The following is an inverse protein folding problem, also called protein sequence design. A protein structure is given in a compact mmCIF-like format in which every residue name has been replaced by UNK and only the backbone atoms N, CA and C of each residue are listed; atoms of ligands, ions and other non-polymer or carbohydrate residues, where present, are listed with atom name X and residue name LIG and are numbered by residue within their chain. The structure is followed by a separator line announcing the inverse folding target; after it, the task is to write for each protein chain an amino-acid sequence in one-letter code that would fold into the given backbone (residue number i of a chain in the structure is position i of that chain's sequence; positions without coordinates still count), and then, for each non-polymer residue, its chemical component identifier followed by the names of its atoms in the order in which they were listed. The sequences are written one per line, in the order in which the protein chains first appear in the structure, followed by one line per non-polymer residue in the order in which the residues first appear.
data_IF_255606893456
#
_entry.id   IF_255606893456
#
_cell.length_a   1.000
_cell.length_b   1.000
_cell.length_c   1.000
_cell.angle_alpha   90.00
_cell.angle_beta   90.00
_cell.angle_gamma   90.00
#
_symmetry.space_group_name_H-M   'P 1'
#
loop_
_entity.id
_entity.type
_entity.pdbx_description
1 polymer ?
#
# COMPACT_ATOMS: atom_id res chain seq x y z
N UNK A 1 12.09 -6.47 -28.35
CA UNK A 1 12.52 -6.37 -27.36
C UNK A 1 11.51 -6.23 -26.27
N UNK A 2 10.85 -7.37 -25.61
CA UNK A 2 9.40 -6.98 -25.38
C UNK A 2 9.63 -6.21 -23.89
N UNK A 3 9.17 -5.06 -23.58
CA UNK A 3 8.78 -3.92 -23.03
C UNK A 3 8.10 -4.44 -21.34
N UNK A 4 9.41 -5.07 -20.80
CA UNK A 4 8.50 -5.21 -19.08
C UNK A 4 8.70 -4.38 -18.53
N UNK A 5 7.29 -4.24 -17.70
CA UNK A 5 6.79 -2.67 -16.94
C UNK A 5 7.39 -3.18 -15.60
N UNK A 6 8.15 -2.65 -15.55
CA UNK A 6 8.74 -2.47 -13.87
C UNK A 6 7.75 -2.54 -13.14
N UNK A 7 7.61 -2.90 -11.91
CA UNK A 7 6.73 -2.63 -10.87
C UNK A 7 7.34 -2.75 -9.28
N UNK A 8 7.12 -2.12 -8.37
CA UNK A 8 7.80 -1.77 -6.84
C UNK A 8 6.50 -2.53 -5.89
N UNK A 9 6.46 -3.24 -4.80
CA UNK A 9 5.58 -3.31 -3.64
C UNK A 9 5.95 -2.41 -3.19
N UNK A 10 5.36 -1.70 -2.18
CA UNK A 10 5.78 -0.55 -1.34
C UNK A 10 5.65 -1.71 0.20
N UNK A 11 5.47 -3.05 0.24
CA UNK A 11 5.62 -3.77 1.36
C UNK A 11 7.06 -3.74 1.33
N UNK A 12 8.12 -3.64 0.35
CA UNK A 12 9.57 -3.45 0.64
C UNK A 12 10.26 -2.46 1.32
N UNK A 13 9.34 -1.46 1.51
CA UNK A 13 9.26 -0.47 2.58
C UNK A 13 8.33 -0.02 3.66
N UNK A 14 8.38 -1.26 3.87
CA UNK A 14 7.34 -1.14 5.37
C UNK A 14 8.21 -0.97 6.60
N UNK A 15 9.11 -1.38 6.75
CA UNK A 15 9.74 -1.34 7.74
C UNK A 15 10.20 0.24 7.85
N UNK A 16 11.13 1.34 6.79
CA UNK A 16 10.79 2.50 6.83
C UNK A 16 9.12 3.11 7.28
N UNK A 17 8.41 2.94 6.78
CA UNK A 17 6.64 3.55 6.89
C UNK A 17 6.66 3.17 8.03
N UNK A 18 6.28 2.13 8.86
CA UNK A 18 6.42 1.87 9.98
C UNK A 18 7.10 2.79 11.35
N UNK A 19 8.30 2.77 11.26
CA UNK A 19 9.14 3.69 11.84
C UNK A 19 9.15 5.09 11.88
N UNK A 20 8.00 5.15 10.70
CA UNK A 20 8.12 6.46 10.40
C UNK A 20 9.38 7.61 9.86
N UNK A 21 10.19 6.71 9.17
CA UNK A 21 11.38 7.56 8.74
C UNK A 21 11.01 7.70 7.05
N UNK A 22 10.11 7.28 6.52
CA UNK A 22 9.88 8.20 5.20
C UNK A 22 8.23 8.18 5.80
N UNK A 23 7.62 9.14 5.09
CA UNK A 23 6.39 9.00 4.74
C UNK A 23 5.93 8.36 3.46
N UNK A 24 4.34 8.30 3.35
CA UNK A 24 4.21 7.38 2.39
C UNK A 24 4.43 8.10 0.74
N UNK A 25 4.25 9.63 1.29
CA UNK A 25 4.12 10.51 -0.44
C UNK A 25 5.90 10.18 -0.53
N UNK A 26 7.35 9.99 0.64
CA UNK A 26 9.05 9.78 0.50
C UNK A 26 8.96 8.67 -0.53
N UNK A 27 8.11 8.03 -0.05
CA UNK A 27 7.71 5.93 -0.32
C UNK A 27 8.20 6.18 -2.06
N UNK A 28 6.47 6.78 -2.13
CA UNK A 28 6.33 6.95 -3.67
C UNK A 28 7.52 8.12 -4.70
N UNK A 29 7.93 8.87 -4.29
CA UNK A 29 8.77 9.52 -5.10
C UNK A 29 10.34 8.59 -5.25
N UNK A 30 10.35 8.46 -3.70
CA UNK A 30 11.56 6.87 -4.15
C UNK A 30 11.65 6.33 -4.85
N UNK A 31 10.56 5.49 -5.18
CA UNK A 31 10.42 4.86 -5.77
C UNK A 31 10.51 5.12 -7.48
N UNK A 32 9.62 6.11 -7.55
CA UNK A 32 9.74 6.83 -9.26
C UNK A 32 11.56 7.17 -9.59
N UNK A 33 12.08 7.54 -8.18
CA UNK A 33 13.60 7.96 -8.62
C UNK A 33 14.40 6.70 -8.83
N UNK A 34 13.83 5.42 -8.76
CA UNK A 34 14.20 4.01 -9.06
C UNK A 34 13.95 3.74 -10.89
N UNK A 35 13.14 4.78 -11.53
CA UNK A 35 12.67 4.27 -12.47
C UNK A 35 11.50 3.51 -12.72
N UNK A 36 10.69 3.29 -11.96
CA UNK A 36 9.76 2.19 -11.92
C UNK A 36 8.50 2.82 -12.71
N UNK A 37 7.76 1.94 -13.36
CA UNK A 37 6.48 2.62 -13.88
C UNK A 37 5.02 2.19 -12.58
N UNK A 38 5.24 1.28 -12.77
CA UNK A 38 4.20 0.31 -11.25
C UNK A 38 4.56 0.60 -10.03
N UNK A 39 3.78 0.89 -9.15
CA UNK A 39 3.60 0.36 -7.77
C UNK A 39 2.44 -0.83 -7.75
N UNK A 40 2.56 -1.50 -6.05
CA UNK A 40 2.04 -2.47 -5.22
C UNK A 40 1.57 -1.56 -3.85
N UNK A 41 0.58 -1.75 -3.69
CA UNK A 41 -0.23 -0.44 -2.69
C UNK A 41 -0.53 -1.83 -1.66
N UNK A 42 -0.47 -1.37 -0.23
CA UNK A 42 -0.97 -2.50 0.73
C UNK A 42 -1.64 -0.96 1.64
N UNK A 43 -3.33 -1.36 1.02
CA UNK A 43 -3.89 0.26 1.57
C UNK A 43 -4.40 -0.14 3.22
N UNK A 44 -4.49 -1.45 3.45
CA UNK A 44 -4.43 -1.58 5.13
C UNK A 44 -3.53 -0.78 5.87
N UNK A 45 -2.13 -0.60 5.42
CA UNK A 45 -1.08 -0.41 6.37
C UNK A 45 -1.29 1.37 5.89
N UNK A 46 -1.15 1.46 4.64
CA UNK A 46 -0.77 3.08 3.90
C UNK A 46 -1.85 3.69 3.71
N UNK A 47 -2.74 3.28 4.12
CA UNK A 47 -4.10 4.09 3.70
C UNK A 47 -4.92 4.14 5.01
N UNK A 48 -5.25 5.18 5.60
CA UNK A 48 -5.91 5.28 6.85
C UNK A 48 -7.26 5.33 6.63
N UNK A 49 -7.92 4.44 7.32
CA UNK A 49 -9.01 4.13 7.59
C UNK A 49 -9.93 2.80 6.27
N UNK A 50 -8.63 2.15 6.08
CA UNK A 50 -9.14 0.71 4.96
C UNK A 50 -9.41 -0.39 5.61
N UNK A 51 -10.44 -1.08 5.24
CA UNK A 51 -11.40 -0.89 3.83
C UNK A 51 -11.84 0.05 3.39
N UNK A 52 -12.70 1.27 4.65
CA UNK A 52 -13.53 1.99 4.27
C UNK A 52 -12.79 3.70 4.44
N UNK A 53 -11.84 3.51 3.66
CA UNK A 53 -11.19 4.70 3.09
C UNK A 53 -12.14 6.31 3.13
N UNK A 54 -11.77 7.08 3.90
CA UNK A 54 -12.37 8.37 3.29
C UNK A 54 -12.01 9.23 2.10
N UNK A 55 -13.30 10.33 1.96
CA UNK A 55 -12.91 10.58 0.81
C UNK A 55 -11.52 11.71 0.15
N UNK A 56 -11.84 11.94 1.47
CA UNK A 56 -10.17 12.97 1.49
C UNK A 56 -8.65 11.98 1.95
N UNK A 57 -8.76 10.95 2.28
CA UNK A 57 -7.42 10.18 1.92
C UNK A 57 -7.58 9.65 0.22
N UNK A 58 -8.59 9.24 0.25
CA UNK A 58 -8.61 8.33 -1.21
C UNK A 58 -8.29 10.04 -2.13
N UNK A 59 -8.24 10.95 -2.28
CA UNK A 59 -8.30 12.58 -2.87
C UNK A 59 -6.49 12.50 -2.66
N UNK A 60 -5.92 12.58 -1.30
CA UNK A 60 -4.72 12.68 -1.18
C UNK A 60 -3.88 11.32 -2.07
N UNK A 61 -4.60 10.23 -1.98
CA UNK A 61 -3.72 9.41 -2.34
C UNK A 61 -3.55 9.53 -4.27
N UNK A 62 -5.00 9.95 -4.83
CA UNK A 62 -4.72 10.39 -6.44
C UNK A 62 -4.28 11.54 -6.89
N UNK A 63 -3.72 12.64 -5.75
CA UNK A 63 -3.08 13.30 -6.07
C UNK A 63 -1.85 13.15 -6.38
N UNK A 64 -1.34 12.31 -5.18
CA UNK A 64 0.06 11.72 -4.63
C UNK A 64 0.78 11.04 -6.25
N UNK A 65 -0.60 9.84 -7.04
CA UNK A 65 -0.24 8.95 -7.87
C UNK A 65 -0.17 9.92 -9.44
N UNK A 66 -0.73 11.66 -8.87
CA UNK A 66 -1.21 12.52 -10.18
C UNK A 66 0.72 13.10 -10.27
N UNK A 67 1.44 13.53 -8.70
CA UNK A 67 2.61 14.20 -8.55
C UNK A 67 3.49 13.27 -9.75
N UNK A 68 3.66 11.68 -9.05
CA UNK A 68 4.41 10.74 -9.33
C UNK A 68 4.59 10.21 -10.73
N UNK A 69 3.05 10.09 -11.60
CA UNK A 69 3.05 9.02 -12.42
C UNK A 69 3.08 7.94 -12.82
N UNK A 70 3.35 7.60 -10.89
CA UNK A 70 3.26 5.99 -10.80
C UNK A 70 2.20 5.68 -11.16
N UNK A 71 2.05 4.48 -11.36
CA UNK A 71 0.60 3.67 -11.62
C UNK A 71 0.35 2.52 -11.02
N UNK A 72 -0.58 2.86 -10.52
CA UNK A 72 -1.21 1.53 -8.92
C UNK A 72 -1.44 0.53 -9.91
N UNK A 73 -0.99 -0.86 -9.74
CA UNK A 73 -0.97 -1.88 -10.93
C UNK A 73 -1.94 -3.02 -9.53
N UNK A 74 -1.55 -3.02 -8.45
CA UNK A 74 -1.94 -4.52 -7.61
C UNK A 74 -2.22 -3.69 -6.21
N UNK A 75 -3.11 -3.99 -5.33
CA UNK A 75 -3.86 -3.80 -4.12
C UNK A 75 -3.65 -5.09 -3.03
N UNK A 76 -2.82 -5.30 -2.66
CA UNK A 76 -2.76 -6.12 -1.73
C UNK A 76 -3.02 -6.12 -0.32
N UNK A 77 -3.65 -7.35 0.08
CA UNK A 77 -4.54 -7.21 1.30
C UNK A 77 -3.87 -8.08 2.64
N UNK A 78 -3.71 -7.86 3.67
CA UNK A 78 -3.26 -8.70 5.24
C UNK A 78 -4.87 -9.34 5.52
N UNK A 79 -4.67 -10.82 5.35
CA UNK A 79 -5.22 -11.80 5.66
C UNK A 79 -4.95 -12.21 7.29
N UNK A 80 -5.83 -11.52 8.14
CA UNK A 80 -5.32 -12.24 9.42
C UNK A 80 -6.08 -13.86 9.76
N UNK A 81 -5.51 -14.43 10.05
CA UNK A 81 -6.03 -16.23 10.81
C UNK A 81 -6.41 -16.60 11.97
N UNK A 82 -4.62 -16.01 12.65
CA UNK A 82 -4.19 -16.49 13.82
C UNK A 82 -4.42 -15.16 14.33
N UNK A 83 -5.00 -14.36 14.81
CA UNK A 83 -5.37 -13.20 15.80
C UNK A 83 -5.68 -13.67 17.14
N UNK A 84 -6.09 -14.79 17.73
CA UNK A 84 -6.55 -15.15 19.10
C UNK A 84 -5.98 -16.80 19.09
N UNK A 85 -5.41 -17.46 19.61
CA UNK A 85 -5.21 -18.56 20.01
C UNK A 85 -6.21 -19.50 20.30
N UNK A 86 -7.17 -19.16 20.74
CA UNK A 86 -8.14 -19.83 21.58
C UNK A 86 -9.55 -20.32 20.42
N UNK A 87 -9.44 -19.69 19.36
CA UNK A 87 -10.40 -19.65 18.14
C UNK A 87 -10.42 -19.32 16.95
N UNK A 88 -11.22 -20.28 16.01
CA UNK A 88 -10.73 -19.42 14.60
C UNK A 88 -11.40 -17.65 14.57
N UNK A 89 -10.90 -17.37 13.77
CA UNK A 89 -11.46 -15.86 13.35
C UNK A 89 -12.68 -15.92 12.25
N UNK A 90 -13.63 -15.01 12.60
CA UNK A 90 -14.56 -14.97 11.72
C UNK A 90 -14.11 -14.35 10.50
N UNK A 91 -15.04 -14.20 9.41
CA UNK A 91 -14.21 -13.38 7.92
C UNK A 91 -14.10 -12.10 7.95
N UNK A 92 -15.06 -11.58 8.92
CA UNK A 92 -15.55 -9.86 9.22
C UNK A 92 -13.80 -9.95 9.84
N UNK A 93 -13.63 -10.62 11.06
CA UNK A 93 -12.35 -9.98 11.59
C UNK A 93 -10.62 -10.64 11.10
N UNK A 94 -11.03 -11.86 9.72
CA UNK A 94 -9.67 -11.84 9.02
C UNK A 94 -9.23 -10.55 8.42
N UNK A 95 -10.38 -9.80 7.52
CA UNK A 95 -10.56 -8.50 6.69
C UNK A 95 -10.34 -7.30 7.30
N UNK A 96 -10.03 -7.06 8.87
CA UNK A 96 -10.38 -6.01 9.73
C UNK A 96 -8.92 -6.01 10.18
N UNK A 97 -8.48 -4.55 9.81
CA UNK A 97 -6.69 -4.46 10.06
C UNK A 97 -7.41 -2.89 11.39
#
# INVERSE_FOLDING_TARGET
MSNIKTCVSLYSLQDEYLNKRMSLADIMRYVKSLGTEGIEILPDQMLKGSPHISEETLREWKELLAETGLKPVIADVFLNTNLYKNRTLTRKECIIC
#
